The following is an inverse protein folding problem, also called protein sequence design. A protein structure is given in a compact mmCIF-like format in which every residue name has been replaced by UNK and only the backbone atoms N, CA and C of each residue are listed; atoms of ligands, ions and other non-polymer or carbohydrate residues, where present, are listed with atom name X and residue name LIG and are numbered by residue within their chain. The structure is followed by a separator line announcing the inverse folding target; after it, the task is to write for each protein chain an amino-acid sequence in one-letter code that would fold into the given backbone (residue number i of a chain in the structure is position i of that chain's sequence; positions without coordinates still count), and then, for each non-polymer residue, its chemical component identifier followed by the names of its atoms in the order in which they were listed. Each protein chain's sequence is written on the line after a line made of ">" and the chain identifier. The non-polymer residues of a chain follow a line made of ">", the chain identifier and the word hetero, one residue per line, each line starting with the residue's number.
data_IF_270944047124
#
_entry.id   IF_270944047124
#
_cell.length_a   1.000
_cell.length_b   1.000
_cell.length_c   1.000
_cell.angle_alpha   90.00
_cell.angle_beta   90.00
_cell.angle_gamma   90.00
#
_symmetry.space_group_name_H-M   'P 1'
#
loop_
_entity.id
_entity.type
_entity.pdbx_description
1 polymer ?
#
# COMPACT_ATOMS: atom_id res chain seq x y z
N UNK A 1 12.02 0.33 15.62
CA UNK A 1 12.64 1.04 14.21
C UNK A 1 14.04 0.73 13.59
N UNK A 2 14.95 1.35 14.31
CA UNK A 2 16.28 1.40 14.40
C UNK A 2 16.93 -0.11 13.79
N UNK A 3 16.81 -1.03 14.53
CA UNK A 3 17.16 -2.23 13.78
C UNK A 3 17.13 -2.35 12.40
N UNK A 4 15.38 -1.90 11.83
CA UNK A 4 14.56 -2.21 10.99
C UNK A 4 15.76 -1.34 9.93
N UNK A 5 15.53 -0.25 10.47
CA UNK A 5 16.50 1.05 9.19
C UNK A 5 17.85 0.82 9.31
N UNK A 6 18.49 0.23 9.88
CA UNK A 6 20.14 -0.25 10.35
C UNK A 6 19.72 -1.51 9.11
N UNK A 7 19.01 -2.41 8.89
CA UNK A 7 19.16 -3.62 7.82
C UNK A 7 18.47 -3.01 6.55
N UNK A 8 17.68 -2.01 6.79
CA UNK A 8 17.66 -2.02 4.88
C UNK A 8 18.84 -0.87 5.16
N UNK A 9 18.99 0.07 5.42
CA UNK A 9 20.41 0.69 4.76
C UNK A 9 21.65 0.42 4.22
N UNK A 10 21.58 -1.06 5.39
CA UNK A 10 22.51 -2.14 4.79
C UNK A 10 22.89 -3.13 3.57
N UNK A 11 21.32 -3.00 3.37
CA UNK A 11 20.86 -3.26 1.97
C UNK A 11 21.40 -2.42 0.60
N UNK A 12 21.12 -1.18 1.30
CA UNK A 12 21.75 -0.26 -0.43
C UNK A 12 22.93 0.26 -0.12
N UNK A 13 23.88 -0.49 0.86
CA UNK A 13 25.60 -0.08 1.21
C UNK A 13 26.17 0.57 0.02
N UNK A 14 25.57 -0.11 -1.49
CA UNK A 14 26.17 -0.08 -2.69
C UNK A 14 25.41 1.02 -3.38
N UNK A 15 24.59 1.79 -3.21
CA UNK A 15 24.14 3.22 -3.35
C UNK A 15 24.70 4.33 -3.02
N UNK A 16 25.00 5.52 -3.73
CA UNK A 16 25.36 6.42 -2.81
C UNK A 16 24.05 7.04 -1.78
N UNK A 17 24.57 7.82 -0.58
CA UNK A 17 23.95 8.28 0.63
C UNK A 17 22.77 8.45 0.03
N UNK A 18 22.77 9.61 -0.68
CA UNK A 18 21.86 10.62 -1.42
C UNK A 18 20.34 9.17 -1.45
N UNK A 19 20.93 8.61 -3.00
CA UNK A 19 20.03 7.91 -3.08
C UNK A 19 19.34 6.83 -2.20
N UNK A 20 20.19 6.17 -1.02
CA UNK A 20 19.98 5.21 -0.51
C UNK A 20 18.89 5.55 0.82
N UNK A 21 18.89 7.02 1.01
CA UNK A 21 18.25 7.75 2.05
C UNK A 21 16.67 7.90 1.52
N UNK A 22 16.96 8.69 0.31
CA UNK A 22 15.81 8.70 -0.84
C UNK A 22 14.74 7.51 -0.39
N UNK A 23 15.87 6.21 -0.94
CA UNK A 23 14.88 4.96 -1.45
C UNK A 23 14.69 4.24 -0.17
N UNK A 24 15.11 4.69 1.47
CA UNK A 24 14.71 3.99 2.48
C UNK A 24 13.03 4.79 3.37
N UNK A 25 13.33 6.20 2.80
CA UNK A 25 12.52 6.95 2.84
C UNK A 25 10.85 6.37 2.34
N UNK A 26 11.31 6.26 0.68
CA UNK A 26 9.94 6.13 0.05
C UNK A 26 9.57 4.49 0.48
N UNK A 27 10.51 3.32 0.61
CA UNK A 27 10.13 2.14 1.05
C UNK A 27 9.78 1.99 2.27
N UNK A 28 9.63 2.74 3.30
CA UNK A 28 9.22 3.15 4.54
C UNK A 28 7.71 3.45 4.32
N UNK A 29 7.54 4.77 3.80
CA UNK A 29 6.40 5.67 3.91
C UNK A 29 5.22 4.04 2.89
N UNK A 30 5.96 3.74 1.53
CA UNK A 30 5.21 3.26 0.99
C UNK A 30 4.24 1.71 1.88
N UNK A 31 5.44 0.70 2.83
CA UNK A 31 4.85 -0.10 2.91
C UNK A 31 4.25 0.30 4.55
N UNK A 32 4.05 0.88 5.19
CA UNK A 32 3.18 1.63 5.73
C UNK A 32 1.79 1.81 5.29
N UNK A 33 1.99 2.48 4.23
CA UNK A 33 0.29 2.45 2.57
C UNK A 33 -0.36 0.82 2.99
N UNK A 34 0.96 0.35 2.44
CA UNK A 34 0.44 -0.90 2.08
C UNK A 34 -0.30 -1.79 3.32
N UNK A 35 0.69 -2.18 4.33
CA UNK A 35 -0.06 -2.13 5.35
C UNK A 35 -1.33 -2.13 5.86
N UNK A 36 -1.38 -0.45 6.12
CA UNK A 36 -3.01 0.41 6.35
C UNK A 36 -4.03 -0.67 5.36
N UNK A 37 -3.52 -0.86 4.10
CA UNK A 37 -4.50 -1.13 3.08
C UNK A 37 -4.97 -2.69 3.83
N UNK A 38 -4.15 -3.36 3.12
CA UNK A 38 -4.34 -4.77 3.80
C UNK A 38 -5.03 -5.14 4.91
N UNK A 39 -4.72 -4.30 6.25
CA UNK A 39 -5.10 -4.66 7.58
C UNK A 39 -6.35 -3.99 7.43
N UNK A 40 -6.96 -3.11 6.85
CA UNK A 40 -8.43 -2.89 6.97
C UNK A 40 -8.88 -3.97 6.21
N UNK A 41 -8.89 -4.62 4.71
CA UNK A 41 -9.21 -5.68 4.02
C UNK A 41 -9.39 -6.74 4.87
N UNK A 42 -8.97 -7.13 5.99
CA UNK A 42 -8.74 -7.75 6.84
C UNK A 42 -10.49 -7.90 8.09
N UNK A 43 -10.63 -6.77 8.35
CA UNK A 43 -11.48 -6.11 9.28
C UNK A 43 -12.99 -5.79 8.85
N UNK A 44 -13.24 -5.62 7.44
CA UNK A 44 -14.67 -4.74 6.65
C UNK A 44 -15.37 -6.17 6.25
N UNK A 45 -15.71 -7.09 6.72
CA UNK A 45 -16.91 -8.25 6.42
C UNK A 45 -16.40 -8.95 5.11
N UNK A 46 -15.15 -10.26 4.89
CA UNK A 46 -14.66 -10.70 4.20
C UNK A 46 -16.00 -11.36 3.16
N UNK A 47 -17.27 -11.76 4.14
CA UNK A 47 -17.97 -12.24 3.24
C UNK A 47 -19.09 -11.73 2.58
N UNK A 48 -19.21 -10.26 2.55
CA UNK A 48 -19.79 -9.38 1.91
C UNK A 48 -19.95 -8.87 0.43
N UNK A 49 -20.66 -9.90 0.01
CA UNK A 49 -20.64 -9.64 -1.43
C UNK A 49 -20.56 -8.20 -2.66
N UNK A 50 -21.11 -6.99 -1.95
CA UNK A 50 -20.86 -6.32 -2.16
C UNK A 50 -19.99 -5.25 -1.87
N UNK A 51 -18.44 -4.44 -2.76
CA UNK A 51 -17.18 -4.06 -2.34
C UNK A 51 -18.05 -2.42 -1.92
N UNK A 52 -18.75 -1.70 -2.29
CA UNK A 52 -19.53 -0.33 -2.08
C UNK A 52 -19.66 -0.58 -0.45
N UNK A 53 -20.64 -1.95 0.04
CA UNK A 53 -20.48 -2.14 1.41
C UNK A 53 -19.54 -2.38 2.15
N UNK A 54 -18.03 -2.61 1.70
CA UNK A 54 -16.91 -3.03 2.54
C UNK A 54 -16.56 -1.35 2.77
N UNK A 55 -16.61 -0.36 2.36
CA UNK A 55 -15.65 0.65 2.59
C UNK A 55 -16.86 1.72 2.95
N UNK A 56 -18.60 1.26 3.74
CA UNK A 56 -18.93 1.85 4.01
C UNK A 56 -20.16 3.35 3.34
N UNK A 57 -19.66 2.81 2.01
CA UNK A 57 -20.43 4.01 1.05
C UNK A 57 -21.83 3.51 0.84
N UNK A 58 -22.54 2.29 1.51
CA UNK A 58 -24.16 2.22 1.37
C UNK A 58 -24.19 2.89 2.87
N UNK A 59 -24.25 3.44 3.53
CA UNK A 59 -24.77 4.95 3.83
C UNK A 59 -24.63 5.89 3.51
N UNK A 60 -23.93 6.15 2.38
CA UNK A 60 -23.67 7.46 1.77
C UNK A 60 -24.74 7.83 0.40
N UNK A 61 -25.48 9.00 0.13
CA UNK A 61 -26.36 8.96 -1.14
C UNK A 61 -25.86 8.43 -2.18
N UNK A 62 -26.22 7.68 -3.15
CA UNK A 62 -25.50 7.51 -4.34
C UNK A 62 -25.13 8.47 -5.32
N UNK A 63 -25.65 9.26 -5.23
CA UNK A 63 -24.85 10.71 -5.70
C UNK A 63 -23.82 11.40 -5.40
N UNK A 64 -23.54 10.99 -4.65
CA UNK A 64 -22.39 11.62 -3.33
C UNK A 64 -21.04 10.45 -4.16
N UNK A 65 -20.21 10.92 -3.98
CA UNK A 65 -19.08 10.48 -4.33
C UNK A 65 -18.66 9.15 -5.37
N UNK A 66 -19.07 9.86 -6.70
CA UNK A 66 -19.65 9.46 -7.79
C UNK A 66 -18.35 8.30 -8.30
N UNK A 67 -17.03 8.83 -7.99
CA UNK A 67 -15.51 8.05 -8.34
C UNK A 67 -15.36 7.24 -6.88
N UNK A 68 -15.51 7.34 -6.15
CA UNK A 68 -14.93 6.41 -5.20
C UNK A 68 -16.02 5.09 -4.85
N UNK A 69 -17.39 5.41 -5.41
CA UNK A 69 -18.21 4.23 -6.29
C UNK A 69 -17.54 3.32 -7.15
N UNK A 70 -17.21 4.31 -8.20
CA UNK A 70 -16.66 3.58 -9.08
C UNK A 70 -15.32 2.74 -9.31
N UNK A 71 -14.42 3.66 -8.21
CA UNK A 71 -13.52 2.32 -7.99
C UNK A 71 -13.25 1.86 -6.67
N UNK A 72 -14.83 2.01 -5.96
CA UNK A 72 -14.78 0.63 -4.90
C UNK A 72 -14.36 -0.65 -4.86
N UNK A 73 -14.57 -1.44 -5.69
CA UNK A 73 -14.06 -2.70 -6.13
C UNK A 73 -12.29 -2.41 -6.38
N UNK A 74 -11.80 -2.05 -7.11
CA UNK A 74 -10.26 -1.86 -6.98
C UNK A 74 -9.34 -1.59 -5.25
N UNK A 75 -10.51 -0.60 -4.51
CA UNK A 75 -10.17 -0.22 -2.98
C UNK A 75 -10.08 -1.17 -2.55
N UNK A 76 -10.91 -2.50 -2.77
CA UNK A 76 -11.31 -3.26 -1.67
C UNK A 76 -10.83 -4.81 -2.22
N UNK A 77 -9.44 -4.52 -3.04
CA UNK A 77 -9.18 -5.56 -3.72
C UNK A 77 -7.86 -5.76 -2.46
N UNK A 78 -7.53 -6.90 -2.59
CA UNK A 78 -6.12 -6.96 -1.34
C UNK A 78 -5.22 -7.18 -3.04
N UNK A 79 -4.23 -6.51 -2.76
CA UNK A 79 -2.87 -6.79 -3.72
C UNK A 79 -2.21 -7.88 -3.29
N UNK A 80 -2.28 -8.63 -2.42
CA UNK A 80 -1.44 -9.58 -1.83
C UNK A 80 -0.06 -9.51 -2.01
N UNK A 81 0.72 -10.72 -1.69
CA UNK A 81 2.34 -10.19 -1.55
C UNK A 81 2.80 -10.12 -2.95
N UNK A 82 2.18 -10.49 -4.19
CA UNK A 82 2.65 -10.02 -5.48
C UNK A 82 2.66 -8.75 -6.03
N UNK A 83 1.97 -8.40 -5.41
CA UNK A 83 1.55 -6.72 -5.58
C UNK A 83 2.96 -6.17 -4.69
N UNK A 84 2.85 -6.42 -3.47
CA UNK A 84 4.21 -6.04 -2.38
C UNK A 84 5.51 -6.59 -3.50
N UNK A 85 5.52 -7.37 -4.17
CA UNK A 85 6.71 -7.46 -5.00
C UNK A 85 7.27 -6.92 -5.95
N UNK A 86 6.23 -6.71 -6.99
CA UNK A 86 6.30 -5.64 -8.24
C UNK A 86 6.45 -4.05 -7.62
N UNK A 87 5.71 -3.76 -7.00
CA UNK A 87 6.02 -2.62 -6.12
C UNK A 87 7.18 -2.21 -5.57
N UNK A 88 7.88 -2.96 -4.79
CA UNK A 88 9.28 -3.00 -4.53
C UNK A 88 10.16 -2.89 -5.69
N UNK A 89 10.09 -3.97 -6.48
CA UNK A 89 10.80 -3.70 -7.99
C UNK A 89 10.96 -2.36 -8.08
N UNK A 90 9.65 -1.91 -8.89
CA UNK A 90 9.35 -0.83 -9.56
C UNK A 90 10.10 0.63 -8.55
N UNK A 91 9.67 0.56 -7.22
CA UNK A 91 10.98 1.33 -5.94
C UNK A 91 12.36 1.05 -6.45
N UNK A 92 12.58 -0.02 -6.60
CA UNK A 92 14.30 -0.26 -6.47
C UNK A 92 14.87 0.05 -8.28
N UNK A 93 13.91 -0.17 -9.38
CA UNK A 93 14.01 0.38 -10.26
C UNK A 93 14.31 2.18 -10.38
N UNK A 94 13.99 2.67 -9.50
CA UNK A 94 13.46 4.36 -9.64
C UNK A 94 14.98 5.22 -9.24
N UNK A 95 15.47 3.85 -8.17
CA UNK A 95 16.53 4.54 -7.49
C UNK A 95 17.96 3.88 -7.30
N UNK A 96 18.41 2.52 -7.97
CA UNK A 96 19.18 1.68 -8.49
C UNK A 96 19.90 2.82 -9.78
#
# INVERSE_FOLDING_TARGET
>A
MLRGDERILALLADLDEHHALALHRAFTAWLLGYLIVELRAMDDAPDEPDPAFRIGLHRISAQQLPHLRATATGLTERGGPETLAERLDALLDRFG
#
